data_IF_985919677048
#
_entry.id   IF_985919677048
#
_cell.length_a   1.000
_cell.length_b   1.000
_cell.length_c   1.000
_cell.angle_alpha   90.00
_cell.angle_beta   90.00
_cell.angle_gamma   90.00
#
_symmetry.space_group_name_H-M   'P 1'
#
loop_
_entity.id
_entity.type
_entity.pdbx_description
1 polymer ?
#
# COMPACT_ATOMS: atom_id res chain seq x y z
N UNK A 1 -11.70 -18.22 0.92
CA UNK A 1 -11.78 -17.80 2.21
C UNK A 1 -12.25 -16.91 2.72
N UNK A 2 -12.81 -16.66 3.78
CA UNK A 2 -13.90 -15.84 4.52
C UNK A 2 -12.97 -14.45 4.66
N UNK A 3 -14.16 -13.36 4.36
CA UNK A 3 -12.88 -11.97 4.22
C UNK A 3 -12.35 -11.88 5.65
N UNK A 4 -12.70 -12.10 6.66
CA UNK A 4 -12.15 -12.32 7.87
C UNK A 4 -10.90 -13.04 7.98
N UNK A 5 -10.80 -14.11 7.45
CA UNK A 5 -9.92 -14.73 7.53
C UNK A 5 -8.76 -13.85 6.48
N UNK A 6 -9.06 -13.34 5.61
CA UNK A 6 -8.35 -13.02 4.40
C UNK A 6 -7.43 -11.66 5.38
N UNK A 7 -8.59 -10.75 6.70
CA UNK A 7 -8.09 -9.60 6.73
C UNK A 7 -6.72 -10.37 7.68
N UNK A 8 -7.08 -11.19 8.71
CA UNK A 8 -6.57 -11.71 9.92
C UNK A 8 -4.89 -11.85 9.11
N UNK A 9 -5.15 -13.06 8.38
CA UNK A 9 -3.04 -12.75 7.09
C UNK A 9 -2.74 -11.64 7.15
N UNK A 10 -3.21 -10.98 6.34
CA UNK A 10 -3.05 -9.73 5.57
C UNK A 10 -1.89 -8.87 7.05
N UNK A 11 -2.95 -8.43 7.86
CA UNK A 11 -2.57 -7.94 9.28
C UNK A 11 -1.19 -8.60 9.84
N UNK A 12 -1.29 -9.92 9.91
CA UNK A 12 -0.46 -10.68 10.70
C UNK A 12 0.89 -10.45 9.93
N UNK A 13 0.97 -10.70 8.08
CA UNK A 13 2.18 -10.45 7.24
C UNK A 13 2.66 -9.03 7.42
N UNK A 14 1.76 -8.06 7.43
CA UNK A 14 2.37 -6.49 7.47
C UNK A 14 3.46 -6.65 8.79
N UNK A 15 2.89 -7.07 10.18
CA UNK A 15 3.49 -6.80 11.14
C UNK A 15 4.63 -7.28 11.43
N UNK A 16 4.98 -8.72 10.27
CA UNK A 16 6.21 -9.21 10.76
C UNK A 16 6.92 -9.34 9.27
N UNK A 17 6.65 -8.79 8.46
CA UNK A 17 7.58 -8.46 7.37
C UNK A 17 8.35 -7.39 7.05
N UNK A 18 9.16 -6.95 7.10
CA UNK A 18 10.16 -6.22 6.45
C UNK A 18 10.47 -6.60 5.09
N UNK A 19 9.75 -6.08 4.65
CA UNK A 19 10.19 -5.81 2.69
C UNK A 19 11.19 -5.29 2.94
N UNK A 20 12.32 -5.66 2.08
CA UNK A 20 12.77 -4.72 1.51
C UNK A 20 12.24 -4.30 -0.57
N UNK A 21 12.58 -3.31 -0.99
CA UNK A 21 12.45 -3.08 -2.41
C UNK A 21 13.04 -3.77 -3.27
N UNK A 22 12.34 -4.51 -4.13
CA UNK A 22 13.07 -5.47 -5.08
C UNK A 22 13.16 -4.34 -6.40
N UNK A 23 13.73 -5.19 -7.45
CA UNK A 23 14.23 -4.47 -8.80
C UNK A 23 13.42 -3.57 -9.28
N UNK A 24 13.33 -2.14 -9.79
CA UNK A 24 12.22 -1.85 -10.20
C UNK A 24 11.14 -0.86 -8.83
N UNK A 25 11.19 -1.26 -7.47
CA UNK A 25 10.36 -1.19 -6.73
C UNK A 25 11.08 0.44 -6.11
N UNK A 26 10.66 1.79 -5.65
CA UNK A 26 10.44 2.64 -4.81
C UNK A 26 10.08 2.86 -3.56
N UNK A 27 10.56 3.16 -2.91
CA UNK A 27 10.08 3.96 -1.30
C UNK A 27 8.97 4.85 -1.50
N UNK A 28 7.93 5.53 -1.50
CA UNK A 28 7.58 6.82 -1.62
C UNK A 28 6.53 6.88 -0.68
N UNK A 29 6.44 8.38 -0.54
CA UNK A 29 5.56 8.69 1.14
C UNK A 29 3.97 8.98 0.33
N UNK A 30 3.08 8.55 1.04
CA UNK A 30 1.33 8.51 0.53
C UNK A 30 1.25 10.26 1.06
N UNK A 31 0.84 11.44 0.29
CA UNK A 31 0.42 12.72 0.36
C UNK A 31 -0.99 13.19 1.11
N UNK A 32 -2.01 12.31 0.35
CA UNK A 32 -3.45 12.26 0.36
C UNK A 32 -4.19 10.89 -0.57
N UNK A 33 -5.65 11.15 -0.65
CA UNK A 33 -6.00 10.20 -1.68
C UNK A 33 -7.19 11.11 -1.94
N UNK A 34 -7.12 11.12 -3.43
CA UNK A 34 -8.03 11.87 -4.27
C UNK A 34 -9.56 11.25 -4.21
N UNK A 35 -9.56 9.56 -3.65
CA UNK A 35 -10.91 8.87 -4.09
C UNK A 35 -10.19 8.01 -4.75
N UNK A 36 -11.33 7.26 -5.06
CA UNK A 36 -11.70 5.98 -5.88
C UNK A 36 -10.14 4.69 -5.70
N UNK A 37 -9.73 4.55 -4.74
CA UNK A 37 -8.52 3.52 -4.20
C UNK A 37 -7.29 4.14 -4.92
N UNK A 38 -7.17 5.43 -5.64
CA UNK A 38 -5.98 6.53 -5.83
C UNK A 38 -5.67 7.31 -4.63
N UNK A 39 -4.02 7.26 -4.62
CA UNK A 39 -3.04 7.71 -3.42
C UNK A 39 -2.35 8.64 -4.13
N UNK A 40 -2.19 9.83 -3.46
CA UNK A 40 -1.05 10.75 -4.36
C UNK A 40 0.08 10.38 -3.40
N UNK A 41 1.15 10.24 -4.02
CA UNK A 41 2.38 9.76 -3.47
C UNK A 41 4.09 10.50 -4.14
N UNK A 42 4.99 11.00 -3.15
CA UNK A 42 5.96 11.67 -3.53
C UNK A 42 7.13 10.47 -3.30
N UNK A 43 8.28 10.59 -4.26
CA UNK A 43 9.26 10.19 -4.55
C UNK A 43 10.28 11.00 -3.90
N UNK A 44 11.46 10.02 -3.13
CA UNK A 44 12.56 11.00 -2.57
C UNK A 44 12.98 12.10 -2.99
N UNK A 45 12.97 11.61 -4.59
CA UNK A 45 13.50 12.62 -5.47
C UNK A 45 12.38 14.33 -5.97
N UNK A 46 11.33 14.16 -4.88
CA UNK A 46 10.26 15.63 -5.16
C UNK A 46 9.47 14.93 -6.28
N UNK A 47 9.32 14.02 -7.07
CA UNK A 47 8.37 13.65 -8.02
C UNK A 47 7.29 13.02 -7.68
N UNK A 48 6.30 13.68 -7.70
CA UNK A 48 4.30 13.26 -7.22
C UNK A 48 3.81 12.94 -8.66
N UNK A 49 2.69 11.73 -8.07
CA UNK A 49 2.14 11.18 -8.79
C UNK A 49 1.18 10.66 -8.14
N UNK A 50 0.26 9.90 -9.28
CA UNK A 50 -1.19 8.84 -8.49
C UNK A 50 -0.48 7.50 -8.59
N UNK A 51 -0.90 7.11 -7.73
CA UNK A 51 -0.91 4.78 -7.05
C UNK A 51 -2.00 4.60 -7.44
N UNK A 52 -2.42 3.26 -7.29
CA UNK A 52 -3.36 2.69 -6.97
C UNK A 52 -2.91 1.66 -6.17
N UNK A 53 -4.19 1.28 -4.88
CA UNK A 53 -4.14 0.91 -4.24
C UNK A 53 -4.19 -1.17 -4.71
N UNK A 54 -3.70 -1.88 -4.12
CA UNK A 54 -3.83 -2.75 -5.01
C UNK A 54 -5.12 -3.87 -3.62
N UNK A 55 -6.16 -4.48 -4.71
CA UNK A 55 -7.19 -5.31 -4.36
C UNK A 55 -6.94 -5.64 -2.40
N UNK A 56 -5.77 -6.71 -2.10
CA UNK A 56 -5.78 -7.31 -1.09
C UNK A 56 -5.63 -6.45 0.22
N UNK A 57 -5.53 -5.13 -0.14
CA UNK A 57 -5.14 -4.25 0.70
C UNK A 57 -6.16 -2.81 1.07
N UNK A 58 -7.64 -3.01 0.24
CA UNK A 58 -8.33 -1.78 0.16
C UNK A 58 -9.30 -2.69 1.16
N UNK A 59 -9.86 -1.38 2.07
CA UNK A 59 -11.02 -1.59 3.34
C UNK A 59 -10.10 -2.27 4.46
N UNK A 60 -8.92 -2.85 4.32
CA UNK A 60 -8.15 -3.61 5.34
C UNK A 60 -6.53 -2.85 5.99
N UNK A 61 -6.24 -2.19 4.99
CA UNK A 61 -4.76 -0.90 5.74
C UNK A 61 -5.67 0.23 5.42
N UNK A 62 -5.42 1.29 6.53
CA UNK A 62 -5.40 2.58 6.26
C UNK A 62 -4.43 3.61 6.82
#
# INVERSE_FOLDING_TARGET
>A
MSRVTKRKHVARELLQERVEPAEGQRIVRVLGSPGNNLHEVETAEGSRFLTSMPPRFRHHVW
#
